data_IF_047228777700
#
_entry.id   IF_047228777700
#
_cell.length_a   1.000
_cell.length_b   1.000
_cell.length_c   1.000
_cell.angle_alpha   90.00
_cell.angle_beta   90.00
_cell.angle_gamma   90.00
#
_symmetry.space_group_name_H-M   'P 1'
#
loop_
_entity.id
_entity.type
_entity.pdbx_description
1 polymer ?
#
# COMPACT_ATOMS: atom_id res chain seq x y z
N UNK A 1 6.29 -8.53 -7.24
CA UNK A 1 7.09 -7.76 -7.11
C UNK A 1 6.22 -6.46 -6.18
N UNK A 2 7.20 -5.79 -5.32
CA UNK A 2 6.30 -4.79 -4.26
C UNK A 2 6.36 -3.46 -5.07
N UNK A 3 5.28 -2.62 -4.65
CA UNK A 3 4.98 -1.48 -4.94
C UNK A 3 5.66 -0.40 -3.66
N UNK A 4 6.88 0.02 -4.36
CA UNK A 4 7.49 1.25 -3.93
C UNK A 4 7.30 2.70 -4.75
N UNK A 5 6.54 3.51 -3.68
CA UNK A 5 6.55 4.88 -3.93
C UNK A 5 6.99 6.39 -2.94
N UNK A 6 7.38 7.10 -3.32
CA UNK A 6 8.23 8.01 -3.02
C UNK A 6 7.31 9.68 -3.78
N UNK A 7 6.89 10.26 -2.94
CA UNK A 7 6.15 11.84 -3.22
C UNK A 7 7.16 12.84 -2.35
N UNK A 8 7.84 13.61 -3.20
CA UNK A 8 8.61 14.91 -3.06
C UNK A 8 7.13 15.78 -2.60
N UNK A 9 7.05 16.36 -1.45
CA UNK A 9 6.16 17.62 -1.37
C UNK A 9 6.67 19.20 -1.85
N UNK A 10 8.14 18.83 -2.24
CA UNK A 10 8.99 19.83 -1.99
C UNK A 10 9.82 20.66 -1.35
N UNK A 11 8.37 20.93 0.12
CA UNK A 11 9.35 21.50 1.17
C UNK A 11 8.71 20.78 2.48
N UNK A 12 8.88 20.95 3.13
CA UNK A 12 8.78 20.35 5.00
C UNK A 12 7.42 21.37 5.07
N UNK A 13 6.50 19.95 5.01
CA UNK A 13 5.09 20.60 5.53
C UNK A 13 4.15 19.89 6.61
N UNK A 14 3.28 20.52 7.62
CA UNK A 14 2.70 19.49 8.48
C UNK A 14 1.42 18.66 7.64
N UNK A 15 1.41 17.39 7.90
CA UNK A 15 0.50 16.26 7.22
C UNK A 15 -0.72 16.08 8.33
N UNK A 16 -1.45 15.76 7.72
CA UNK A 16 -2.65 15.63 8.35
C UNK A 16 -3.29 14.09 8.62
N UNK A 17 -3.27 13.37 6.84
CA UNK A 17 -3.92 12.28 6.51
C UNK A 17 -2.78 11.78 5.19
N UNK A 18 -2.99 10.04 5.58
CA UNK A 18 -2.30 9.76 4.32
C UNK A 18 -3.69 8.10 3.81
N UNK A 19 -3.85 8.23 2.96
CA UNK A 19 -4.52 7.45 2.23
C UNK A 19 -4.59 6.87 0.99
N UNK A 20 -4.37 5.36 0.72
CA UNK A 20 -4.32 4.92 -0.70
C UNK A 20 -5.66 3.78 -0.83
N UNK A 21 -6.19 3.86 -1.83
CA UNK A 21 -6.71 2.39 -2.57
C UNK A 21 -6.24 1.93 -3.17
N UNK A 22 -6.86 0.08 -2.98
CA UNK A 22 -6.17 -1.32 -3.60
C UNK A 22 -7.05 -1.84 -4.36
N UNK A 23 -7.11 -2.11 -5.13
CA UNK A 23 -8.56 -3.46 -5.68
C UNK A 23 -7.92 -4.71 -5.40
N UNK A 24 -8.81 -5.26 -5.12
CA UNK A 24 -8.85 -7.04 -4.89
C UNK A 24 -9.58 -7.42 -6.15
N UNK A 25 -9.11 -8.36 -7.04
CA UNK A 25 -10.00 -8.92 -8.10
C UNK A 25 -9.40 -10.18 -8.29
N UNK A 26 -9.39 -11.00 -7.45
CA UNK A 26 -8.58 -12.68 -7.28
C UNK A 26 -9.07 -13.17 -8.83
N UNK A 27 -10.14 -13.20 -9.11
CA UNK A 27 -9.90 -13.78 -10.38
C UNK A 27 -9.35 -13.03 -11.81
N UNK A 28 -8.95 -11.77 -11.33
CA UNK A 28 -7.97 -11.42 -12.65
C UNK A 28 -6.46 -11.62 -12.13
N UNK A 29 -6.14 -12.34 -11.00
CA UNK A 29 -4.76 -12.52 -10.00
C UNK A 29 -4.44 -11.13 -9.64
N UNK A 30 -5.31 -10.09 -9.07
CA UNK A 30 -5.01 -9.04 -8.33
C UNK A 30 -5.11 -9.33 -6.97
N UNK A 31 -4.71 -9.60 -5.99
CA UNK A 31 -4.42 -9.67 -4.82
C UNK A 31 -4.18 -8.27 -4.04
N UNK A 32 -5.22 -8.04 -2.92
CA UNK A 32 -4.37 -7.24 -1.80
C UNK A 32 -2.74 -7.11 -1.32
N UNK A 33 -2.26 -6.23 -1.20
CA UNK A 33 -0.78 -6.28 -0.55
C UNK A 33 -1.19 -6.79 0.65
N UNK A 34 -0.04 -7.79 0.84
CA UNK A 34 -0.28 -8.54 1.91
C UNK A 34 0.30 -7.86 3.22
N UNK A 35 0.89 -6.43 3.00
CA UNK A 35 1.29 -5.32 4.27
C UNK A 35 1.12 -4.55 2.98
N UNK A 36 1.08 -3.22 3.99
CA UNK A 36 0.97 -1.58 3.32
C UNK A 36 1.85 -0.72 5.00
N UNK A 37 2.87 -0.49 4.27
CA UNK A 37 3.74 0.64 5.20
C UNK A 37 3.71 2.00 4.88
N UNK A 38 3.88 3.04 5.53
CA UNK A 38 3.48 4.57 5.18
C UNK A 38 4.80 5.21 5.88
N UNK A 39 5.54 5.74 5.61
CA UNK A 39 6.86 6.12 6.13
C UNK A 39 7.07 7.81 5.87
N UNK A 40 7.65 8.47 6.35
CA UNK A 40 7.87 9.67 6.22
C UNK A 40 9.18 10.05 6.35
N UNK A 41 9.79 11.37 6.05
CA UNK A 41 10.98 11.75 6.03
C UNK A 41 11.25 13.17 5.48
N UNK A 42 12.37 13.83 6.30
CA UNK A 42 12.55 15.43 6.11
C UNK A 42 13.57 15.62 4.90
N UNK A 43 14.57 14.37 4.63
CA UNK A 43 15.48 14.45 4.30
C UNK A 43 15.52 13.69 2.93
N UNK A 44 14.43 13.00 2.78
CA UNK A 44 14.91 11.98 1.74
C UNK A 44 15.78 10.61 2.07
N UNK A 45 16.18 10.40 2.50
CA UNK A 45 16.78 9.09 2.52
C UNK A 45 16.28 8.47 4.17
N UNK A 46 16.30 9.45 5.09
CA UNK A 46 15.90 8.59 6.60
C UNK A 46 14.68 9.13 6.78
N UNK A 47 13.81 7.50 6.86
CA UNK A 47 11.84 7.67 6.83
C UNK A 47 11.91 6.89 8.08
N UNK A 48 10.99 7.99 8.99
CA UNK A 48 10.00 7.06 9.65
C UNK A 48 8.60 6.66 9.85
N UNK A 49 8.46 4.80 9.93
CA UNK A 49 6.73 4.74 9.60
C UNK A 49 6.21 5.28 11.00
N UNK A 50 5.27 5.65 9.89
CA UNK A 50 4.01 6.40 10.66
C UNK A 50 2.66 5.62 10.18
N UNK A 51 2.66 4.61 9.77
CA UNK A 51 1.33 3.81 10.19
C UNK A 51 1.98 2.27 9.09
N UNK A 52 0.90 1.30 9.44
CA UNK A 52 1.13 -0.02 8.58
C UNK A 52 0.06 -0.95 8.65
N UNK A 53 -0.40 -1.46 7.90
CA UNK A 53 -1.59 -2.45 7.39
C UNK A 53 -1.40 -3.62 7.26
N UNK A 54 -2.15 -4.65 7.82
CA UNK A 54 -1.98 -6.23 7.40
C UNK A 54 -3.18 -6.42 6.75
N UNK A 55 -2.84 -7.02 5.61
CA UNK A 55 -3.57 -7.78 4.80
C UNK A 55 -3.58 -9.81 4.86
N UNK A 56 -4.54 -10.19 5.14
CA UNK A 56 -4.64 -11.95 5.64
C UNK A 56 -4.94 -11.85 3.71
N UNK A 57 -4.07 -12.54 2.95
CA UNK A 57 -4.08 -13.18 1.88
C UNK A 57 -5.38 -13.87 2.08
N UNK A 58 -6.55 -14.10 0.75
CA UNK A 58 -7.52 -14.82 1.36
C UNK A 58 -7.06 -16.30 1.11
N UNK A 59 -8.47 -17.22 1.76
CA UNK A 59 -8.10 -19.03 1.90
C UNK A 59 -9.00 -19.38 0.23
N UNK A 60 -9.54 -18.48 -0.43
CA UNK A 60 -10.53 -19.07 -1.40
C UNK A 60 -10.07 -17.44 -2.22
N UNK A 61 -11.33 -18.23 -3.49
CA UNK A 61 -12.11 -16.86 -4.11
C UNK A 61 -12.53 -15.96 -3.74
N UNK A 62 -12.74 -14.44 -3.10
CA UNK A 62 -13.34 -13.33 -2.92
C UNK A 62 -13.60 -12.53 -3.50
N UNK A 63 -14.52 -11.83 -3.60
CA UNK A 63 -15.17 -10.49 -3.83
C UNK A 63 -14.30 -9.78 -4.25
N UNK A 64 -14.67 -8.93 -5.77
CA UNK A 64 -14.16 -8.03 -6.22
C UNK A 64 -14.14 -6.67 -5.35
N UNK A 65 -13.19 -6.23 -4.74
CA UNK A 65 -13.45 -4.82 -3.81
C UNK A 65 -12.62 -3.78 -4.00
N UNK A 66 -12.80 -2.99 -3.17
CA UNK A 66 -11.48 -1.62 -3.22
C UNK A 66 -11.27 -1.60 -1.74
N UNK A 67 -10.04 -1.24 -1.21
CA UNK A 67 -9.48 -1.74 -0.19
C UNK A 67 -8.57 -0.43 -0.18
N UNK A 68 -9.39 0.45 0.92
CA UNK A 68 -8.86 1.98 2.03
C UNK A 68 -8.19 2.31 2.68
N UNK A 69 -7.09 2.22 2.68
CA UNK A 69 -6.03 2.75 3.92
C UNK A 69 -5.97 3.87 4.20
N UNK A 70 -6.19 3.92 5.19
CA UNK A 70 -5.77 5.73 6.08
C UNK A 70 -5.35 5.46 7.53
N UNK A 71 -4.30 6.36 7.65
CA UNK A 71 -4.31 7.33 8.85
C UNK A 71 -4.18 8.85 8.63
N UNK A 72 -5.08 9.13 10.22
CA UNK A 72 -4.98 10.67 10.08
C UNK A 72 -3.25 10.56 11.18
N UNK A 73 -2.82 12.30 11.05
CA UNK A 73 -1.19 12.43 11.31
C UNK A 73 -1.85 13.78 12.47
N UNK A 74 -1.18 13.80 13.42
CA UNK A 74 -1.16 15.25 14.43
C UNK A 74 -0.39 16.40 13.96
N UNK A 75 -0.37 16.39 12.75
CA UNK A 75 0.31 17.66 12.13
C UNK A 75 1.98 17.33 11.83
N UNK A 76 2.57 15.94 11.27
CA UNK A 76 3.39 15.66 11.26
C UNK A 76 4.29 16.40 9.82
N UNK A 77 5.70 16.83 10.54
CA UNK A 77 6.22 17.58 9.78
C UNK A 77 7.36 16.40 8.54
N UNK A 78 6.94 16.77 7.52
CA UNK A 78 7.75 16.02 6.79
C UNK A 78 7.75 16.54 5.11
N UNK A 79 8.80 16.41 4.36
CA UNK A 79 9.11 16.89 3.23
C UNK A 79 8.46 15.40 1.92
N UNK A 80 9.14 14.26 2.66
CA UNK A 80 8.98 13.22 1.73
C UNK A 80 7.76 11.93 2.52
N UNK A 81 7.22 11.47 1.56
CA UNK A 81 6.32 10.40 1.99
C UNK A 81 6.48 9.30 1.12
N UNK A 82 6.37 8.64 1.36
CA UNK A 82 6.60 6.70 1.21
C UNK A 82 5.49 6.08 1.44
N UNK A 83 5.04 5.07 0.36
CA UNK A 83 3.86 4.07 0.54
C UNK A 83 4.67 2.79 0.06
N UNK A 84 5.06 1.77 1.08
CA UNK A 84 5.91 0.29 0.74
C UNK A 84 4.18 -1.09 0.76
N UNK A 85 3.95 -0.93 -0.40
CA UNK A 85 2.96 -1.68 -0.40
C UNK A 85 3.50 -3.57 -0.79
N UNK A 86 3.89 -4.28 0.08
CA UNK A 86 4.30 -5.76 -0.15
C UNK A 86 3.33 -6.58 -0.81
N UNK A 87 3.69 -7.31 -1.86
CA UNK A 87 3.08 -8.31 -2.86
C UNK A 87 3.17 -9.94 -2.47
N UNK A 88 1.64 -9.94 -2.22
CA UNK A 88 1.38 -11.79 -1.98
C UNK A 88 2.33 -12.63 -2.34
N UNK A 89 3.08 -12.41 -3.56
CA UNK A 89 4.40 -12.90 -4.44
C UNK A 89 3.58 -13.57 -5.44
N UNK A 90 3.07 -15.17 -5.42
CA UNK A 90 2.68 -16.20 -5.89
C UNK A 90 0.91 -16.01 -5.54
N UNK A 91 0.21 -16.95 -6.74
CA UNK A 91 -1.09 -17.10 -6.32
C UNK A 91 -1.18 -18.03 -5.40
N UNK A 92 -1.77 -18.36 -4.60
CA UNK A 92 -2.05 -19.38 -3.03
C UNK A 92 -2.17 -20.94 -3.85
N UNK A 93 -2.37 -21.38 -3.68
CA UNK A 93 -2.86 -22.91 -3.81
C UNK A 93 -4.13 -23.18 -4.32
N UNK A 94 -4.70 -22.65 -3.70
CA UNK A 94 -6.47 -22.77 -4.07
C UNK A 94 -6.64 -22.21 -5.30
N UNK A 95 -6.03 -21.41 -5.39
CA UNK A 95 -6.44 -20.00 -7.31
C UNK A 95 -5.95 -21.00 -7.62
N UNK A 96 -6.80 -20.85 -9.36
CA UNK A 96 -6.26 -21.45 -10.90
C UNK A 96 -5.35 -21.42 -11.09
N UNK A 97 -4.80 -20.12 -10.95
CA UNK A 97 -3.42 -19.97 -11.10
C UNK A 97 -2.24 -20.27 -10.66
N UNK A 98 -2.57 -20.71 -9.43
CA UNK A 98 -1.33 -21.25 -8.42
C UNK A 98 0.23 -21.70 -8.80
N UNK A 99 0.80 -20.38 -8.26
CA UNK A 99 2.61 -20.51 -8.44
C UNK A 99 2.81 -19.87 -9.68
N UNK A 100 1.50 -19.18 -10.37
CA UNK A 100 1.92 -17.91 -10.94
C UNK A 100 2.00 -16.59 -10.33
N UNK A 101 2.43 -15.29 -10.76
CA UNK A 101 3.20 -14.47 -10.26
C UNK A 101 1.32 -13.35 -10.01
N UNK A 102 1.00 -13.09 -8.86
CA UNK A 102 0.09 -11.91 -8.45
C UNK A 102 0.40 -10.12 -8.94
N UNK A 103 -0.69 -9.50 -9.21
CA UNK A 103 -0.61 -8.39 -9.14
C UNK A 103 -0.89 -7.32 -8.12
N UNK A 104 -0.35 -6.54 -7.79
CA UNK A 104 -1.18 -5.30 -6.67
C UNK A 104 -1.69 -4.02 -7.58
N UNK A 105 -2.45 -3.71 -7.84
CA UNK A 105 -3.28 -2.44 -8.05
C UNK A 105 -3.96 -1.67 -7.16
N UNK A 106 -3.01 -0.25 -7.24
CA UNK A 106 -3.17 1.02 -6.96
C UNK A 106 -3.87 2.01 -7.37
N UNK A 107 -4.58 2.87 -7.06
CA UNK A 107 -5.38 3.98 -7.56
C UNK A 107 -4.38 5.22 -7.25
N UNK A 108 -5.20 5.91 -6.46
CA UNK A 108 -4.73 7.27 -6.17
C UNK A 108 -3.90 7.47 -4.48
N UNK A 109 -2.83 8.10 -4.13
CA UNK A 109 -2.34 8.13 -3.15
C UNK A 109 -2.14 9.86 -3.03
N UNK A 110 -3.26 9.92 -1.82
CA UNK A 110 -3.57 10.95 -0.94
C UNK A 110 -2.39 11.42 0.07
N UNK A 111 -2.31 12.64 0.17
CA UNK A 111 -1.07 13.21 1.22
C UNK A 111 -1.98 14.47 1.19
N UNK A 112 -2.45 14.42 2.61
CA UNK A 112 -2.85 16.27 2.98
C UNK A 112 -2.38 16.48 4.33
#
# INVERSE_FOLDING_TARGET
MDLIATIDLGEIRPLHRLRAGFLQDTGSWIFLPAYVEWSVSRDGSSFRTVAAFDHPTPAGTSEQRIQEDQTELPGTMARFVRLRARNVGLCPAWHPGAGGKSWIFVDELVVQ
#
